data_IF_844611366085
#
_entry.id   IF_844611366085
#
_cell.length_a   1.000
_cell.length_b   1.000
_cell.length_c   1.000
_cell.angle_alpha   90.00
_cell.angle_beta   90.00
_cell.angle_gamma   90.00
#
_symmetry.space_group_name_H-M   'P 1'
#
loop_
_entity.id
_entity.type
_entity.pdbx_description
1 polymer ?
#
# COMPACT_ATOMS: atom_id res chain seq x y z
N UNK A 1 -1.09 11.95 29.41
CA UNK A 1 -1.32 10.96 28.71
C UNK A 1 -0.37 10.92 27.34
N UNK A 2 1.01 9.99 27.64
CA UNK A 2 1.59 10.15 25.82
C UNK A 2 0.52 9.85 24.77
N UNK A 3 -0.13 10.26 23.93
CA UNK A 3 -0.11 10.38 22.33
C UNK A 3 1.11 9.85 21.47
N UNK A 4 1.14 8.04 21.36
CA UNK A 4 1.82 7.78 20.48
C UNK A 4 1.41 7.69 18.78
N UNK A 5 2.15 8.68 19.10
CA UNK A 5 1.66 8.89 17.15
C UNK A 5 2.58 7.94 16.32
N UNK A 6 1.32 7.53 15.68
CA UNK A 6 2.08 6.19 14.51
C UNK A 6 1.87 6.81 12.91
N UNK A 7 3.17 6.51 12.31
CA UNK A 7 3.05 7.16 10.93
C UNK A 7 3.34 5.36 10.26
N UNK A 8 2.51 5.89 9.09
CA UNK A 8 2.49 4.94 7.48
C UNK A 8 2.94 5.93 6.20
N UNK A 9 4.14 5.45 6.14
CA UNK A 9 4.83 6.20 4.69
C UNK A 9 4.68 4.99 3.62
N UNK A 10 3.93 5.39 2.13
CA UNK A 10 4.15 4.07 1.10
C UNK A 10 4.35 5.39 -0.56
N UNK A 11 5.53 4.99 -0.78
CA UNK A 11 6.38 4.93 -1.95
C UNK A 11 6.35 4.34 -2.89
N UNK A 12 5.93 4.94 -4.47
CA UNK A 12 6.09 4.33 -5.78
C UNK A 12 7.09 4.89 -6.44
N UNK A 13 8.09 4.48 -6.96
CA UNK A 13 9.20 4.91 -7.97
C UNK A 13 9.49 3.61 -9.49
N UNK A 14 9.71 4.39 -9.65
CA UNK A 14 10.64 3.10 -11.09
C UNK A 14 11.73 2.94 -10.94
N UNK A 15 12.18 1.16 -11.19
CA UNK A 15 13.01 0.58 -11.22
C UNK A 15 12.84 -0.54 -11.81
N UNK A 16 14.02 -0.32 -13.32
CA UNK A 16 14.05 -1.17 -14.31
C UNK A 16 12.57 -1.11 -15.50
N UNK A 17 12.17 -0.06 -15.34
CA UNK A 17 10.69 0.34 -16.29
C UNK A 17 9.39 -0.36 -15.47
N UNK A 18 9.45 -1.33 -14.55
CA UNK A 18 8.64 -0.99 -13.59
C UNK A 18 8.39 -0.45 -12.94
N UNK A 19 6.78 -0.55 -11.96
CA UNK A 19 6.36 0.20 -10.84
C UNK A 19 6.97 -0.63 -9.38
N UNK A 20 7.51 -0.16 -8.66
CA UNK A 20 7.84 -0.52 -7.56
C UNK A 20 7.26 0.36 -6.53
N UNK A 21 6.94 -0.77 -5.15
CA UNK A 21 6.21 0.14 -3.84
C UNK A 21 7.18 -0.22 -3.31
N UNK A 22 7.56 0.52 -2.29
CA UNK A 22 8.26 0.80 -0.68
C UNK A 22 7.31 0.99 0.58
N UNK A 23 7.28 0.40 1.35
CA UNK A 23 6.62 1.10 2.96
C UNK A 23 7.08 1.19 4.26
N UNK A 24 6.86 2.10 5.27
CA UNK A 24 7.45 1.76 6.07
C UNK A 24 6.28 2.31 7.57
N UNK A 25 6.38 1.95 8.68
CA UNK A 25 5.64 1.95 9.49
C UNK A 25 6.31 2.06 10.83
N UNK A 26 6.29 2.92 12.02
CA UNK A 26 6.57 2.79 13.36
C UNK A 26 5.69 2.18 14.37
N UNK A 27 3.61 1.75 13.59
CA UNK A 27 2.82 1.05 14.22
C UNK A 27 3.35 -0.06 14.96
N UNK A 28 2.71 -0.79 15.87
CA UNK A 28 3.00 -2.17 16.59
C UNK A 28 2.75 -2.85 15.79
N UNK A 29 3.59 -3.87 15.12
CA UNK A 29 3.42 -5.20 14.54
C UNK A 29 2.33 -5.96 14.64
N UNK A 30 1.34 -5.54 13.53
CA UNK A 30 0.15 -6.56 13.74
C UNK A 30 0.27 -7.80 12.10
N UNK A 31 0.71 -8.63 12.12
CA UNK A 31 0.87 -9.75 11.76
C UNK A 31 -0.68 -10.03 10.46
N UNK A 32 -0.32 -9.67 8.86
CA UNK A 32 -1.40 -9.99 7.93
C UNK A 32 -2.44 -9.41 8.21
N UNK A 33 -2.30 -8.11 8.63
CA UNK A 33 -3.57 -7.10 8.75
C UNK A 33 -3.41 -6.19 7.40
N UNK A 34 -2.44 -5.70 6.92
CA UNK A 34 -2.57 -4.99 6.06
C UNK A 34 -1.78 -5.19 4.86
N UNK A 35 -1.85 -4.65 3.56
CA UNK A 35 -1.92 -5.07 2.69
C UNK A 35 -1.82 -3.45 1.39
N UNK A 36 -0.43 -4.10 0.41
CA UNK A 36 0.02 -2.64 0.22
C UNK A 36 -0.77 -3.24 -1.71
N UNK A 37 -1.48 -2.06 -2.01
CA UNK A 37 -2.49 -2.69 -3.42
C UNK A 37 -2.11 -1.72 -4.20
N UNK A 38 -2.24 -2.07 -5.74
CA UNK A 38 -2.18 -1.44 -6.58
C UNK A 38 -3.63 -1.47 -7.60
N UNK A 39 -4.31 -0.62 -7.62
CA UNK A 39 -5.82 -0.71 -8.52
C UNK A 39 -5.93 -0.63 -10.01
N UNK A 40 -6.51 -1.19 -10.59
CA UNK A 40 -6.94 -1.36 -12.19
C UNK A 40 -7.49 0.23 -12.61
N UNK A 41 -8.29 0.88 -11.48
CA UNK A 41 -9.13 1.90 -11.84
C UNK A 41 -8.12 3.11 -11.86
N UNK A 42 -9.21 3.64 -12.52
CA UNK A 42 -9.47 5.18 -12.60
C UNK A 42 -9.34 5.95 -11.19
N UNK A 43 -9.39 5.53 -10.17
CA UNK A 43 -9.98 6.40 -8.60
C UNK A 43 -9.71 5.24 -7.24
N UNK A 44 -9.81 5.94 -6.39
CA UNK A 44 -10.09 4.60 -5.07
C UNK A 44 -11.22 3.80 -4.79
N UNK A 45 -11.06 2.70 -4.81
CA UNK A 45 -12.35 2.14 -4.70
C UNK A 45 -13.29 2.46 -3.32
N UNK A 46 -14.39 2.48 -3.05
CA UNK A 46 -15.31 2.68 -2.10
C UNK A 46 -15.29 1.38 -1.01
N UNK A 47 -14.47 0.27 -1.39
CA UNK A 47 -14.45 -0.79 -0.58
C UNK A 47 -13.04 -1.15 -0.83
N UNK A 48 -11.98 -0.93 -0.19
CA UNK A 48 -10.42 -0.85 -0.29
C UNK A 48 -10.05 -2.33 -1.25
N UNK A 49 -10.77 -3.02 -0.87
CA UNK A 49 -10.38 -4.42 -1.42
C UNK A 49 -10.72 -4.76 -3.12
N UNK A 50 -11.68 -4.10 -3.45
CA UNK A 50 -12.14 -4.04 -4.81
C UNK A 50 -11.05 -3.69 -5.95
N UNK A 51 -11.49 -4.12 -7.02
CA UNK A 51 -10.62 -3.62 -8.19
C UNK A 51 -8.89 -3.53 -8.25
N UNK A 52 -8.31 -4.59 -7.14
CA UNK A 52 -7.26 -4.44 -7.24
C UNK A 52 -6.53 -5.53 -8.31
N UNK A 53 -5.21 -4.66 -8.51
CA UNK A 53 -4.62 -5.78 -9.88
C UNK A 53 -3.46 -6.59 -8.93
N UNK A 54 -2.88 -5.81 -8.33
CA UNK A 54 -1.74 -6.42 -7.71
C UNK A 54 -1.79 -6.17 -6.01
N UNK A 55 -0.84 -6.76 -4.94
CA UNK A 55 -0.87 -6.96 -3.42
C UNK A 55 0.12 -7.75 -3.09
N UNK A 56 1.00 -7.36 -2.03
CA UNK A 56 1.59 -7.86 -0.95
C UNK A 56 0.92 -7.47 0.29
N UNK A 57 1.58 -8.66 1.30
CA UNK A 57 1.36 -8.28 2.59
C UNK A 57 1.91 -7.19 3.13
N UNK A 58 2.02 -6.73 4.16
CA UNK A 58 2.46 -5.40 4.33
C UNK A 58 4.03 -5.78 4.98
N UNK A 59 3.50 -7.01 5.95
CA UNK A 59 4.99 -7.53 6.34
C UNK A 59 5.65 -8.44 5.30
N UNK A 60 5.37 -8.52 4.18
CA UNK A 60 6.57 -9.45 2.92
C UNK A 60 7.27 -8.21 2.19
N UNK A 61 7.43 -8.43 1.45
CA UNK A 61 8.29 -7.86 0.43
C UNK A 61 9.13 -6.37 0.84
N UNK A 62 9.72 -6.36 2.44
CA UNK A 62 9.79 -5.23 2.45
C UNK A 62 9.06 -4.04 2.26
N UNK A 63 9.05 -2.67 3.21
CA UNK A 63 9.53 -2.53 4.51
C UNK A 63 10.98 -1.86 4.55
N UNK A 64 11.67 -2.32 3.12
CA UNK A 64 13.15 -1.68 3.06
C UNK A 64 13.41 -1.62 1.21
N UNK A 65 13.57 -3.40 1.01
CA UNK A 65 14.03 -3.31 -0.28
C UNK A 65 13.17 -3.03 -1.77
N UNK A 66 11.83 -2.59 -1.50
CA UNK A 66 10.87 -2.40 -2.36
C UNK A 66 10.31 -3.91 -2.93
N UNK A 67 9.14 -3.40 -3.35
CA UNK A 67 8.39 -4.73 -3.88
C UNK A 67 8.16 -4.58 -5.46
N UNK A 68 8.86 -5.05 -6.75
CA UNK A 68 8.10 -5.14 -7.71
C UNK A 68 6.47 -5.56 -8.18
N UNK A 69 6.29 -4.70 -8.63
CA UNK A 69 4.96 -5.16 -8.57
C UNK A 69 4.35 -5.90 -9.92
N UNK A 70 5.74 -5.86 -10.77
CA UNK A 70 5.95 -6.56 -12.19
C UNK A 70 5.08 -5.47 -13.49
N UNK A 71 4.32 -4.10 -12.94
CA UNK A 71 3.37 -3.31 -13.87
C UNK A 71 4.45 -2.76 -14.45
N UNK A 72 4.01 -1.95 -15.65
CA UNK A 72 5.01 -0.89 -16.04
C UNK A 72 4.90 0.37 -15.56
N UNK A 73 5.84 1.12 -15.30
CA UNK A 73 5.67 2.27 -14.80
C UNK A 73 5.46 3.21 -16.18
N UNK A 74 5.00 3.96 -15.53
CA UNK A 74 4.43 5.37 -16.57
C UNK A 74 2.32 5.30 -17.13
N UNK A 75 1.64 4.30 -16.00
CA UNK A 75 0.37 4.70 -15.88
C UNK A 75 0.31 5.43 -14.90
N UNK A 76 -0.79 6.15 -14.46
CA UNK A 76 -1.33 6.79 -13.52
C UNK A 76 -1.55 5.50 -12.81
N UNK A 77 -1.07 5.06 -12.00
CA UNK A 77 -1.05 4.13 -10.78
C UNK A 77 -2.43 4.47 -9.63
N UNK A 78 -2.74 3.84 -9.35
CA UNK A 78 -3.63 3.90 -7.80
C UNK A 78 -3.02 2.88 -6.95
N UNK A 79 -2.13 3.29 -6.02
CA UNK A 79 -1.56 2.42 -5.16
C UNK A 79 -2.33 2.99 -3.52
N UNK A 80 -1.93 2.01 -2.65
CA UNK A 80 -2.48 2.11 -1.54
C UNK A 80 -2.40 1.35 -0.10
N UNK A 81 -2.22 1.62 1.33
CA UNK A 81 -1.68 1.13 2.20
C UNK A 81 -3.37 0.37 3.10
N UNK A 82 -3.82 -0.66 2.49
CA UNK A 82 -4.94 -0.68 3.45
C UNK A 82 -4.71 -1.52 4.27
N UNK A 83 -5.13 -1.61 5.73
CA UNK A 83 -5.39 -2.41 7.15
C UNK A 83 -6.77 -2.49 7.35
N UNK A 84 -7.24 -4.07 8.08
CA UNK A 84 -7.92 -4.41 8.66
C UNK A 84 -8.56 -3.70 10.51
N UNK A 85 -9.53 -2.48 10.44
CA UNK A 85 -10.14 -1.85 11.42
C UNK A 85 -9.83 -3.09 12.21
N UNK A 86 -9.23 -3.24 13.38
CA UNK A 86 -9.40 -3.68 15.28
C UNK A 86 -10.67 -3.70 15.37
N UNK A 87 -11.37 -4.98 16.12
CA UNK A 87 -10.78 -6.02 16.33
C UNK A 87 -10.50 -7.12 15.31
N UNK A 88 -11.51 -7.23 13.92
CA UNK A 88 -11.12 -7.70 12.67
C UNK A 88 -12.94 -7.16 12.06
N UNK A 89 -12.46 -6.22 11.70
CA UNK A 89 -13.11 -5.19 10.61
C UNK A 89 -12.93 -5.77 9.04
N UNK A 90 -14.32 -4.14 8.27
CA UNK A 90 -13.52 -4.06 6.89
C UNK A 90 -11.73 -3.46 6.94
N UNK A 91 -11.46 -3.53 5.79
CA UNK A 91 -9.78 -2.98 5.15
C UNK A 91 -10.51 -1.46 4.87
N UNK A 92 -9.79 -0.72 5.76
CA UNK A 92 -9.60 0.89 5.79
C UNK A 92 -8.15 1.06 4.67
N UNK A 93 -8.48 2.55 4.05
CA UNK A 93 -7.42 3.09 3.76
C UNK A 93 -6.55 2.91 4.87
N UNK A 94 -5.33 3.19 4.87
CA UNK A 94 -4.53 3.86 6.15
C UNK A 94 -3.64 5.00 5.04
N UNK A 95 -3.01 4.77 3.95
CA UNK A 95 -2.35 5.64 3.07
C UNK A 95 -3.08 5.45 1.80
N UNK A 96 -3.10 6.58 0.75
CA UNK A 96 -2.99 6.59 -0.68
C UNK A 96 -2.23 7.29 -1.33
N UNK A 97 -1.34 6.62 -2.49
CA UNK A 97 -0.65 7.49 -3.71
C UNK A 97 -1.16 7.56 -5.17
N UNK A 98 -1.05 9.01 -5.61
CA UNK A 98 -1.35 8.03 -7.38
C UNK A 98 -0.04 8.40 -7.43
N UNK A 99 0.70 7.68 -8.67
CA UNK A 99 1.53 8.13 -9.68
C UNK A 99 1.11 8.91 -10.60
N UNK A 100 2.54 10.32 -10.97
CA UNK A 100 2.23 10.77 -12.17
C UNK A 100 3.31 10.59 -12.68
N UNK A 101 2.75 10.28 -14.05
CA UNK A 101 3.80 10.17 -14.97
C UNK A 101 4.61 11.45 -15.53
#
# INVERSE_FOLDING_TARGET
>A
MSSNQYTWTLEAYQQHGNLWLKWQTNAPFRAQQGRITVYKSTSFPSNPTDNVDKWSWDNENGGGSGWDTGLSWGSNWYCAWIAEKSPNGPYTYVTKLTTSS
#
